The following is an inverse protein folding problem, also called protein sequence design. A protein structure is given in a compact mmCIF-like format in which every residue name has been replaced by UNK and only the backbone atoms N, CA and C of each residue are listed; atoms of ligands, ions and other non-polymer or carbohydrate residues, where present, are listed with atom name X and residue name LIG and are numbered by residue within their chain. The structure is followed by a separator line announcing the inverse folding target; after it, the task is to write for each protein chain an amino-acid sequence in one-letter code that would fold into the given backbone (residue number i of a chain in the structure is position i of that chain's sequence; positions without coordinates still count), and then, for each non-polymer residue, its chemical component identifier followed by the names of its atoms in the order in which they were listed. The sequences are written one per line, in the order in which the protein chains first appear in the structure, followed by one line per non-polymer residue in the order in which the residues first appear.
data_IF_552597680254
#
_entry.id   IF_552597680254
#
_cell.length_a   1.000
_cell.length_b   1.000
_cell.length_c   1.000
_cell.angle_alpha   90.00
_cell.angle_beta   90.00
_cell.angle_gamma   90.00
#
_symmetry.space_group_name_H-M   'P 1'
#
loop_
_entity.id
_entity.type
_entity.pdbx_description
1 polymer ?
#
# COMPACT_ATOMS: atom_id res chain seq x y z
N UNK A 1 -13.79 -15.24 5.66
CA UNK A 1 -13.75 -14.02 6.60
C UNK A 1 -11.97 -13.73 5.70
N UNK A 2 -11.88 -12.01 5.69
CA UNK A 2 -10.81 -11.65 5.58
C UNK A 2 -10.12 -11.12 6.42
N UNK A 3 -8.90 -11.73 6.72
CA UNK A 3 -8.32 -11.45 7.66
C UNK A 3 -7.44 -10.04 7.36
N UNK A 4 -7.56 -9.35 8.89
CA UNK A 4 -7.17 -7.91 8.91
C UNK A 4 -5.46 -7.90 8.23
N UNK A 5 -4.54 -8.78 8.12
CA UNK A 5 -3.61 -8.49 7.27
C UNK A 5 -3.30 -8.56 5.78
N UNK A 6 -4.36 -9.47 5.24
CA UNK A 6 -5.00 -9.34 3.55
C UNK A 6 -5.15 -7.91 3.58
N UNK A 7 -6.33 -7.54 4.24
CA UNK A 7 -7.22 -6.31 4.05
C UNK A 7 -6.02 -4.88 3.64
N UNK A 8 -5.37 -4.79 4.98
CA UNK A 8 -4.53 -3.90 4.87
C UNK A 8 -3.04 -4.26 3.70
N UNK A 9 -3.04 -5.41 3.82
CA UNK A 9 -1.59 -5.60 2.56
C UNK A 9 -2.85 -5.16 1.24
N UNK A 10 -4.14 -5.21 0.78
CA UNK A 10 -4.59 -5.06 -0.34
C UNK A 10 -4.79 -3.85 -0.86
N UNK A 11 -5.41 -3.27 0.66
CA UNK A 11 -5.39 -1.80 0.68
C UNK A 11 -3.98 -0.71 0.43
N UNK A 12 -2.82 -1.11 0.46
CA UNK A 12 -1.93 -0.66 0.83
C UNK A 12 -1.55 -0.40 -0.58
N UNK A 13 -1.41 -1.65 -1.57
CA UNK A 13 -1.31 -1.80 -2.83
C UNK A 13 -2.83 -1.03 -3.94
N UNK A 14 -3.40 -1.06 -3.36
CA UNK A 14 -4.68 -0.49 -4.45
C UNK A 14 -4.38 1.25 -4.37
N UNK A 15 -4.24 1.26 -2.99
CA UNK A 15 -3.73 3.27 -2.67
C UNK A 15 -2.53 3.53 -3.60
N UNK A 16 -1.28 2.71 -3.71
CA UNK A 16 -0.02 2.73 -4.06
C UNK A 16 -0.26 2.67 -5.90
N UNK A 17 -1.08 1.83 -6.50
CA UNK A 17 -1.23 2.01 -7.31
C UNK A 17 -2.14 2.93 -8.52
N UNK A 18 -3.06 3.43 -7.41
CA UNK A 18 -3.99 4.69 -7.29
C UNK A 18 -3.43 6.00 -7.39
N UNK A 19 -2.56 6.17 -6.67
CA UNK A 19 -1.59 7.29 -6.62
C UNK A 19 -0.39 7.75 -7.55
N UNK A 20 -0.28 6.36 -8.40
CA UNK A 20 0.57 6.68 -9.62
C UNK A 20 -0.09 6.89 -11.05
N UNK A 21 -1.62 6.55 -10.53
CA UNK A 21 -2.60 7.03 -11.55
C UNK A 21 -3.53 8.01 -11.40
N UNK A 22 -2.89 9.08 -10.52
CA UNK A 22 -3.77 10.11 -9.78
C UNK A 22 -2.89 10.95 -10.94
N UNK A 23 -4.32 11.75 -11.91
CA UNK A 23 -3.71 13.10 -12.31
C UNK A 23 -3.22 14.41 -11.94
N UNK A 24 -3.86 14.51 -10.61
CA UNK A 24 -3.13 16.01 -9.59
C UNK A 24 -2.29 15.44 -8.91
N UNK A 25 -1.14 16.46 -8.68
CA UNK A 25 -0.21 16.28 -7.44
C UNK A 25 -1.03 16.17 -5.83
N UNK A 26 -2.05 16.57 -5.78
CA UNK A 26 -3.14 16.59 -4.35
C UNK A 26 -3.82 15.45 -4.00
N UNK A 27 -4.37 14.81 -5.63
CA UNK A 27 -4.66 13.14 -5.38
C UNK A 27 -3.43 12.28 -5.22
N UNK A 28 -2.46 12.67 -5.85
CA UNK A 28 -1.15 11.58 -5.66
C UNK A 28 -0.61 11.46 -4.29
N UNK A 29 -0.84 13.09 -3.47
CA UNK A 29 -0.02 13.15 -2.20
C UNK A 29 -1.04 12.43 -1.35
N UNK A 30 -2.31 12.65 -1.63
CA UNK A 30 -3.04 12.14 -0.58
C UNK A 30 -3.47 10.45 -0.96
N UNK A 31 -2.99 9.50 -2.13
CA UNK A 31 -3.12 8.71 -2.06
C UNK A 31 -2.11 8.19 -1.70
N UNK A 32 -0.82 8.39 -1.87
CA UNK A 32 0.24 8.31 -1.03
C UNK A 32 0.39 8.56 0.35
N UNK A 33 -0.36 8.83 0.98
CA UNK A 33 -0.68 9.21 2.43
C UNK A 33 -1.61 7.64 3.44
N UNK A 34 -2.45 7.53 2.33
CA UNK A 34 -3.05 6.49 2.76
C UNK A 34 -2.67 5.45 2.31
N UNK A 35 -1.47 4.92 1.55
CA UNK A 35 -0.95 3.94 0.93
C UNK A 35 -0.04 3.81 2.48
N UNK A 36 0.64 4.80 3.04
CA UNK A 36 1.33 5.03 4.13
C UNK A 36 0.84 4.50 5.35
N UNK A 37 -0.70 4.57 5.46
CA UNK A 37 -1.16 4.32 6.76
C UNK A 37 -1.38 3.20 7.21
N UNK A 38 -1.73 2.39 5.84
CA UNK A 38 -2.40 1.09 5.86
C UNK A 38 -1.01 -0.17 5.63
N UNK A 39 0.39 0.52 5.10
CA UNK A 39 1.30 -0.04 5.37
C UNK A 39 1.80 -0.10 7.09
N UNK A 40 1.79 1.31 7.44
CA UNK A 40 2.26 1.13 8.74
C UNK A 40 1.11 0.07 9.38
N UNK A 41 -0.14 0.33 9.57
CA UNK A 41 -0.96 -0.79 9.92
C UNK A 41 -0.67 -2.65 9.62
N UNK A 42 0.08 -2.71 8.68
CA UNK A 42 0.09 -3.90 8.54
C UNK A 42 1.35 -4.34 8.79
N UNK A 43 2.70 -3.35 9.16
CA UNK A 43 4.10 -3.48 10.27
C UNK A 43 3.72 -3.62 11.45
N UNK A 44 2.37 -2.71 12.29
CA UNK A 44 2.27 -3.13 13.03
C UNK A 44 1.52 -4.79 13.75
N UNK A 45 0.76 -4.76 12.53
CA UNK A 45 0.17 -6.56 12.89
C UNK A 45 1.19 -7.67 12.23
N UNK A 46 2.18 -7.68 11.84
CA UNK A 46 2.60 -8.47 11.21
C UNK A 46 4.29 -8.51 11.84
N UNK A 47 4.50 -7.40 12.32
CA UNK A 47 5.85 -7.27 12.77
C UNK A 47 6.78 -7.22 11.65
N UNK A 48 6.19 -6.99 10.75
CA UNK A 48 7.56 -6.72 9.45
C UNK A 48 7.74 -5.61 9.26
N UNK A 49 8.75 -4.94 8.34
CA UNK A 49 8.67 -3.84 7.69
C UNK A 49 8.20 -4.16 6.71
N UNK A 50 6.96 -3.50 6.06
CA UNK A 50 6.41 -3.44 4.47
C UNK A 50 6.31 -1.61 3.73
N UNK A 51 7.52 -1.03 4.70
CA UNK A 51 7.76 -0.02 3.96
C UNK A 51 8.48 -0.05 2.63
N UNK A 52 8.78 -1.00 1.98
CA UNK A 52 9.52 -1.67 0.64
C UNK A 52 8.28 -1.24 -0.19
N UNK A 53 6.78 -1.61 0.41
CA UNK A 53 5.74 -1.63 -0.77
C UNK A 53 5.25 -0.39 -0.97
N UNK A 54 5.79 0.98 -0.07
CA UNK A 54 5.98 2.06 -0.89
C UNK A 54 6.69 2.53 -1.81
N UNK A 55 7.62 1.63 -2.40
CA UNK A 55 8.83 2.52 -3.10
C UNK A 55 8.52 1.13 -4.19
N UNK A 56 8.14 0.08 -4.32
CA UNK A 56 7.58 -0.98 -5.03
C UNK A 56 7.00 -1.08 -6.84
N UNK A 57 8.14 -1.03 -7.31
CA UNK A 57 6.93 -0.98 -8.59
C UNK A 57 6.19 -2.12 -8.64
N UNK A 58 4.80 -2.02 -9.33
CA UNK A 58 3.76 -2.43 -9.30
C UNK A 58 3.99 -3.90 -9.47
N UNK A 59 4.88 -3.97 -10.66
CA UNK A 59 5.21 -5.56 -10.82
C UNK A 59 5.87 -6.38 -10.01
N UNK A 60 5.90 -5.99 -9.07
CA UNK A 60 6.99 -6.91 -7.79
C UNK A 60 6.39 -6.90 -6.80
N UNK A 61 5.05 -6.04 -6.86
CA UNK A 61 3.76 -6.60 -5.64
C UNK A 61 3.14 -7.66 -6.15
N UNK A 62 3.01 -7.63 -7.60
CA UNK A 62 2.37 -9.19 -8.01
C UNK A 62 2.61 -10.60 -7.99
N UNK A 63 4.78 -10.61 -7.17
CA UNK A 63 5.01 -11.78 -7.02
C UNK A 63 4.71 -12.06 -6.02
N UNK A 64 4.37 -11.06 -4.73
CA UNK A 64 4.16 -11.45 -3.47
C UNK A 64 2.53 -12.05 -3.08
N UNK A 65 1.61 -12.37 -3.72
CA UNK A 65 0.55 -12.44 -3.76
C UNK A 65 0.42 -14.23 -3.59
#
# INVERSE_FOLDING_TARGET
MESNESYYRRRAIQEIVAARNAITADAKARRRLLAESYVRRLSELTGADESFMLDANPVRLQEVA
#
